data_IF_832243441873
#
_entry.id   IF_832243441873
#
_cell.length_a   1.000
_cell.length_b   1.000
_cell.length_c   1.000
_cell.angle_alpha   90.00
_cell.angle_beta   90.00
_cell.angle_gamma   90.00
#
_symmetry.space_group_name_H-M   'P 1'
#
loop_
_entity.id
_entity.type
_entity.pdbx_description
1 polymer ?
#
# COMPACT_ATOMS: atom_id res chain seq x y z
N UNK A 1 13.06 -25.14 -15.45
CA UNK A 1 14.01 -26.28 -14.75
C UNK A 1 15.03 -26.76 -15.98
N UNK A 2 16.44 -26.77 -15.77
CA UNK A 2 17.30 -27.23 -17.07
C UNK A 2 18.25 -28.57 -16.03
N UNK A 3 17.73 -30.16 -16.44
CA UNK A 3 18.58 -30.34 -16.39
C UNK A 3 19.04 -31.09 -17.17
N UNK A 4 20.71 -30.61 -17.20
CA UNK A 4 21.11 -31.71 -17.92
C UNK A 4 22.17 -32.93 -17.58
N UNK A 5 22.15 -34.00 -18.12
CA UNK A 5 22.19 -34.29 -17.96
C UNK A 5 23.50 -36.03 -18.02
N UNK A 6 24.30 -34.73 -17.30
CA UNK A 6 25.75 -35.04 -17.18
C UNK A 6 26.42 -34.85 -16.17
N UNK A 7 26.34 -35.05 -14.79
CA UNK A 7 27.40 -35.03 -14.00
C UNK A 7 27.05 -35.94 -12.46
N UNK A 8 27.96 -36.89 -12.38
CA UNK A 8 27.68 -37.06 -11.19
C UNK A 8 28.13 -36.84 -9.75
N UNK A 9 27.62 -36.50 -8.92
CA UNK A 9 28.33 -36.11 -7.29
C UNK A 9 28.90 -34.91 -7.09
N UNK A 10 28.03 -34.56 -6.34
CA UNK A 10 29.05 -33.30 -5.25
C UNK A 10 28.35 -31.86 -6.06
N UNK A 11 26.93 -31.44 -6.09
CA UNK A 11 26.81 -29.88 -6.22
C UNK A 11 25.41 -29.57 -6.13
N UNK A 12 24.40 -30.09 -5.68
CA UNK A 12 22.96 -30.12 -5.84
C UNK A 12 22.03 -30.52 -5.01
N UNK A 13 22.02 -30.57 -3.89
CA UNK A 13 20.87 -31.57 -3.37
C UNK A 13 19.71 -31.57 -3.58
N UNK A 14 19.53 -32.91 -3.81
CA UNK A 14 17.74 -33.44 -4.35
C UNK A 14 16.77 -32.95 -3.25
N UNK A 15 16.61 -31.67 -3.72
CA UNK A 15 15.32 -31.57 -3.06
C UNK A 15 14.18 -31.03 -3.23
N UNK A 16 13.65 -32.15 -3.66
CA UNK A 16 12.20 -32.28 -3.97
C UNK A 16 11.46 -31.77 -3.05
N UNK A 17 11.01 -30.46 -3.71
CA UNK A 17 9.71 -29.60 -3.03
C UNK A 17 8.65 -30.13 -3.41
N UNK A 18 7.33 -30.56 -2.91
CA UNK A 18 5.70 -31.00 -3.03
C UNK A 18 4.99 -30.14 -3.12
N UNK A 19 5.24 -28.96 -2.60
CA UNK A 19 4.80 -27.87 -2.96
C UNK A 19 5.69 -26.72 -2.18
N UNK A 20 4.77 -25.32 -2.23
CA UNK A 20 5.85 -23.91 -1.70
C UNK A 20 6.00 -24.20 -0.16
N UNK A 21 4.60 -24.39 0.54
CA UNK A 21 4.60 -24.77 2.36
C UNK A 21 5.42 -26.02 2.57
N UNK A 22 6.18 -26.87 1.84
CA UNK A 22 6.64 -28.35 1.96
C UNK A 22 8.06 -27.17 1.80
N UNK A 23 8.72 -26.52 0.82
CA UNK A 23 9.93 -25.66 0.62
C UNK A 23 10.23 -24.59 1.53
N UNK A 24 8.59 -23.84 2.16
CA UNK A 24 9.30 -22.76 3.28
C UNK A 24 9.59 -23.51 4.22
N UNK A 25 9.07 -24.47 4.70
CA UNK A 25 8.94 -25.10 5.84
C UNK A 25 10.72 -26.06 5.82
N UNK A 26 10.97 -26.91 4.40
CA UNK A 26 12.44 -27.33 5.06
C UNK A 26 13.45 -25.98 4.65
N UNK A 27 12.99 -24.85 4.03
CA UNK A 27 13.99 -23.83 4.55
C UNK A 27 14.20 -23.34 5.63
N UNK A 28 13.14 -23.22 6.07
CA UNK A 28 13.53 -22.82 8.15
C UNK A 28 13.83 -23.93 8.79
N UNK A 29 13.53 -25.32 8.58
CA UNK A 29 14.06 -26.54 9.31
C UNK A 29 15.78 -26.47 9.08
N UNK A 30 16.42 -25.94 7.77
CA UNK A 30 17.67 -26.03 7.12
C UNK A 30 18.85 -24.98 8.07
N UNK A 31 17.84 -23.76 7.28
CA UNK A 31 18.45 -22.42 7.36
C UNK A 31 18.04 -21.55 8.71
N UNK A 32 17.08 -21.69 9.25
CA UNK A 32 16.47 -20.95 10.05
C UNK A 32 15.32 -19.60 9.34
N UNK A 33 14.62 -19.06 10.35
CA UNK A 33 13.31 -18.05 10.23
C UNK A 33 14.07 -17.10 9.64
N UNK A 34 15.61 -16.42 10.01
CA UNK A 34 16.36 -15.35 9.08
C UNK A 34 16.73 -15.51 8.01
N UNK A 35 16.93 -16.57 7.37
CA UNK A 35 17.10 -17.01 5.85
C UNK A 35 16.59 -16.82 5.32
N UNK A 36 15.09 -16.64 5.17
CA UNK A 36 13.92 -16.22 4.82
C UNK A 36 14.11 -14.96 4.40
N UNK A 37 15.07 -13.64 5.20
CA UNK A 37 14.74 -12.46 5.32
C UNK A 37 16.22 -11.84 4.68
N UNK A 38 17.20 -12.77 4.73
CA UNK A 38 18.19 -12.32 3.81
C UNK A 38 18.09 -12.30 2.40
N UNK A 39 17.29 -12.20 2.00
CA UNK A 39 16.94 -11.48 0.40
C UNK A 39 16.02 -10.83 0.28
N UNK A 40 14.25 -10.62 0.95
CA UNK A 40 14.03 -9.68 1.28
C UNK A 40 14.47 -8.46 1.71
N UNK A 41 14.98 -8.28 3.30
CA UNK A 41 15.36 -7.57 3.72
C UNK A 41 16.10 -6.39 2.53
N UNK A 42 17.04 -7.16 2.14
CA UNK A 42 18.01 -6.62 0.76
C UNK A 42 17.21 -5.82 -0.24
N UNK A 43 15.96 -5.87 -0.45
CA UNK A 43 14.63 -5.63 -1.19
C UNK A 43 14.37 -4.45 -0.71
N UNK A 44 13.49 -4.75 0.57
CA UNK A 44 13.16 -3.66 1.41
C UNK A 44 14.21 -2.33 1.69
N UNK A 45 15.43 -2.32 2.10
CA UNK A 45 15.73 -1.57 1.98
C UNK A 45 16.24 -0.87 1.10
N UNK A 46 15.98 -1.01 -0.31
CA UNK A 46 16.08 -0.50 -1.63
C UNK A 46 15.18 0.48 -1.85
N UNK A 47 13.86 -0.34 -1.47
CA UNK A 47 12.72 0.60 -1.45
C UNK A 47 11.84 1.79 -0.38
N UNK A 48 12.47 1.13 0.73
CA UNK A 48 12.13 2.37 1.75
C UNK A 48 12.43 4.06 1.31
N UNK A 49 13.49 4.27 0.86
CA UNK A 49 14.00 5.57 0.17
C UNK A 49 12.80 5.76 -0.94
N UNK A 50 12.34 5.06 -1.89
CA UNK A 50 11.58 5.78 -2.48
C UNK A 50 9.71 5.88 -2.11
N UNK A 51 9.56 4.97 -1.07
CA UNK A 51 8.81 5.47 -0.29
C UNK A 51 8.54 6.81 0.51
N UNK A 52 9.86 6.91 1.29
CA UNK A 52 10.23 7.84 1.44
C UNK A 52 9.75 9.07 1.55
N UNK A 53 10.81 8.96 -0.51
CA UNK A 53 10.45 10.07 -1.11
C UNK A 53 8.96 10.58 -1.41
N UNK A 54 8.33 9.36 -1.88
CA UNK A 54 6.63 9.87 -2.31
C UNK A 54 5.93 10.24 -1.13
N UNK A 55 6.12 9.85 0.14
CA UNK A 55 5.50 10.41 1.39
C UNK A 55 6.28 11.91 1.72
N UNK A 56 7.41 12.27 1.19
CA UNK A 56 7.85 13.26 1.47
C UNK A 56 7.35 14.26 0.36
N UNK A 57 7.52 14.40 -0.79
CA UNK A 57 6.68 14.76 -2.12
C UNK A 57 4.88 14.75 -2.06
N UNK A 58 4.41 14.22 -1.29
CA UNK A 58 2.99 14.27 -0.96
C UNK A 58 2.76 14.98 0.16
N UNK A 59 3.30 15.07 1.11
CA UNK A 59 3.30 16.28 2.20
C UNK A 59 3.71 17.42 1.81
N UNK A 60 4.51 17.73 1.05
CA UNK A 60 5.29 19.03 0.37
C UNK A 60 4.20 19.26 -0.39
N UNK A 61 3.57 18.81 -1.23
CA UNK A 61 2.49 19.03 -2.14
C UNK A 61 1.19 19.63 -1.27
N UNK A 62 0.73 18.82 -0.50
CA UNK A 62 -0.33 19.22 0.53
C UNK A 62 -0.18 20.09 1.26
N UNK A 63 1.27 20.85 1.52
CA UNK A 63 1.51 21.89 2.49
C UNK A 63 1.19 23.26 1.65
N UNK A 64 2.13 22.92 0.29
CA UNK A 64 1.49 24.22 -0.74
C UNK A 64 0.34 24.15 -1.01
N UNK A 65 -0.44 23.51 -1.18
CA UNK A 65 -1.92 23.83 -1.56
C UNK A 65 -2.81 23.94 -0.63
N UNK A 66 -2.54 23.53 0.94
CA UNK A 66 -2.84 24.54 2.02
C UNK A 66 -2.80 26.06 2.46
N UNK A 67 -1.25 25.79 1.71
CA UNK A 67 -0.63 27.46 2.05
C UNK A 67 -1.70 28.48 0.56
N UNK A 68 -1.48 28.03 -0.67
CA UNK A 68 -2.46 28.96 -1.32
C UNK A 68 -3.99 28.90 -1.37
N UNK A 69 -4.42 28.29 -0.59
CA UNK A 69 -5.32 28.00 0.07
C UNK A 69 -6.14 28.74 1.15
N UNK A 70 -4.77 29.05 1.76
CA UNK A 70 -4.83 30.30 2.59
C UNK A 70 -5.00 29.76 4.24
N UNK A 71 -5.03 28.24 4.38
CA UNK A 71 -5.42 27.29 5.44
C UNK A 71 -4.43 27.73 6.39
N UNK A 72 -3.15 28.07 6.13
CA UNK A 72 -1.64 27.83 6.86
C UNK A 72 -1.18 29.01 6.06
N UNK A 73 -0.28 29.08 7.77
CA UNK A 73 0.45 30.53 7.73
C UNK A 73 1.74 30.21 6.54
N UNK A 74 2.70 29.48 6.90
CA UNK A 74 3.61 29.47 6.27
C UNK A 74 3.94 27.84 5.52
N UNK A 75 4.51 27.02 4.87
CA UNK A 75 4.89 25.95 4.10
C UNK A 75 5.24 25.04 5.05
N UNK A 76 6.48 25.71 5.69
CA UNK A 76 7.21 24.92 6.60
C UNK A 76 6.80 24.75 7.88
N UNK A 77 5.75 25.05 8.38
CA UNK A 77 5.13 25.12 10.09
C UNK A 77 3.20 24.69 9.33
N UNK A 78 3.03 23.77 9.95
CA UNK A 78 1.87 23.39 10.57
C UNK A 78 1.02 24.32 11.28
N UNK A 79 1.29 25.24 11.19
CA UNK A 79 0.09 25.90 11.84
C UNK A 79 -0.68 26.84 11.46
N UNK A 80 -2.36 26.65 11.54
CA UNK A 80 -3.36 26.76 10.59
C UNK A 80 -3.74 28.49 11.32
N UNK A 81 -4.08 28.83 10.01
CA UNK A 81 -4.15 30.44 10.00
C UNK A 81 -5.10 30.88 11.40
N UNK A 82 -4.99 32.12 11.98
CA UNK A 82 -5.92 31.97 13.21
C UNK A 82 -7.27 32.58 12.01
N UNK A 83 -8.37 32.04 12.62
CA UNK A 83 -9.43 32.95 11.88
C UNK A 83 -10.30 31.66 11.08
N UNK A 84 -9.77 31.16 10.42
CA UNK A 84 -9.80 29.82 9.52
C UNK A 84 -10.83 28.24 10.68
N UNK A 85 -11.63 28.40 10.99
CA UNK A 85 -12.30 27.08 11.81
C UNK A 85 -12.40 26.37 10.94
N UNK A 86 -11.84 25.12 10.73
CA UNK A 86 -12.30 23.94 10.32
C UNK A 86 -12.71 22.99 11.06
N UNK A 87 -13.50 23.42 11.65
CA UNK A 87 -14.64 22.54 12.61
C UNK A 87 -16.07 22.38 11.64
N UNK A 88 -16.38 21.67 11.21
CA UNK A 88 -17.73 21.42 10.91
C UNK A 88 -18.73 22.13 12.15
N UNK A 89 -18.88 23.08 12.19
CA UNK A 89 -20.16 23.43 13.08
C UNK A 89 -21.54 22.42 13.08
N UNK A 90 -21.83 21.92 14.21
CA UNK A 90 -23.09 20.69 14.30
C UNK A 90 -24.33 20.89 13.26
N UNK A 91 -24.55 22.01 12.73
CA UNK A 91 -25.31 21.80 11.64
C UNK A 91 -24.97 21.86 10.54
N UNK A 92 -24.07 22.47 10.12
CA UNK A 92 -22.65 21.81 8.41
C UNK A 92 -22.75 19.96 8.60
N UNK A 93 -22.19 19.48 10.09
CA UNK A 93 -22.43 18.04 9.90
C UNK A 93 -23.60 17.77 9.47
N UNK A 94 -24.82 18.16 10.28
CA UNK A 94 -26.14 17.44 9.83
C UNK A 94 -26.82 17.77 8.73
N UNK A 95 -26.32 18.63 7.89
CA UNK A 95 -26.50 18.98 6.23
C UNK A 95 -25.83 18.28 5.59
N UNK A 96 -24.03 17.77 5.64
CA UNK A 96 -23.51 17.21 5.07
C UNK A 96 -24.15 15.68 5.22
N UNK A 97 -24.62 15.52 6.68
CA UNK A 97 -25.18 13.88 6.68
C UNK A 97 -26.40 13.44 6.69
N UNK A 98 -27.18 14.94 5.78
CA UNK A 98 -28.37 14.78 4.91
C UNK A 98 -28.15 14.84 3.84
N UNK A 99 -27.25 15.21 2.85
CA UNK A 99 -26.64 15.16 1.65
C UNK A 99 -25.78 13.72 1.49
N UNK A 100 -25.05 13.40 2.34
CA UNK A 100 -24.29 11.58 2.10
C UNK A 100 -25.69 10.71 2.36
N UNK A 101 -26.75 11.09 3.03
CA UNK A 101 -28.11 10.01 3.19
C UNK A 101 -28.88 10.30 1.77
N UNK A 102 -29.31 11.31 1.38
CA UNK A 102 -29.77 11.61 0.12
C UNK A 102 -29.16 11.02 -1.24
N UNK A 103 -27.95 11.02 -1.24
CA UNK A 103 -27.35 10.42 -2.22
C UNK A 103 -26.90 8.70 -1.71
N UNK A 104 -27.64 8.28 -1.01
CA UNK A 104 -27.44 6.51 -0.77
C UNK A 104 -27.38 5.94 -2.27
N UNK A 105 -26.61 5.67 -2.59
CA UNK A 105 -26.47 5.05 -4.19
C UNK A 105 -27.81 4.39 -4.94
N UNK A 106 -27.92 5.36 -5.83
CA UNK A 106 -28.96 5.19 -6.78
C UNK A 106 -28.01 3.74 -7.42
N UNK A 107 -28.17 2.42 -6.80
CA UNK A 107 -28.22 0.99 -7.18
C UNK A 107 -28.21 1.00 -8.48
N UNK A 108 -27.08 1.11 -9.04
CA UNK A 108 -27.29 1.33 -10.81
C UNK A 108 -26.77 -0.24 -11.25
N UNK A 109 -27.20 -0.96 -10.91
CA UNK A 109 -27.32 -2.64 -10.81
C UNK A 109 -28.00 -2.94 -11.46
N UNK A 110 -29.11 -2.83 -12.55
CA UNK A 110 -29.67 -3.28 -13.31
C UNK A 110 -30.02 -2.94 -14.91
N UNK A 111 -28.89 -3.68 -15.43
CA UNK A 111 -28.65 -3.38 -17.32
C UNK A 111 -26.89 -4.27 -17.72
N UNK A 112 -26.89 -5.45 -17.39
CA UNK A 112 -25.37 -6.05 -17.73
C UNK A 112 -26.40 -7.30 -17.91
N UNK A 113 -27.45 -8.22 -17.71
CA UNK A 113 -27.45 -9.13 -17.87
C UNK A 113 -28.32 -10.03 -19.17
N UNK A 114 -28.63 -9.14 -19.94
CA UNK A 114 -29.26 -9.99 -20.90
C UNK A 114 -28.74 -9.60 -22.12
N UNK A 115 -27.83 -10.05 -22.94
CA UNK A 115 -26.75 -9.71 -23.70
C UNK A 115 -26.20 -10.66 -24.68
N UNK A 116 -26.31 -12.30 -23.55
CA UNK A 116 -26.00 -13.78 -24.90
C UNK A 116 -26.64 -14.80 -24.00
N UNK A 117 -27.91 -14.55 -24.79
CA UNK A 117 -29.08 -15.85 -25.24
C UNK A 117 -29.30 -15.52 -26.92
#
# INVERSE_FOLDING_TARGET
QAQSAHLPHFGGADVHFTGVIDCFMQVVKTKGILALWNGLTANTIKIVPYFGLLFTCCEMCKQVCLYHNGYIVSPLSYKRTPGVDQSLGPNELQEVQRYLRNRNFGSGESSLGNRFT
#
